data_IF_309301777211
#
_entry.id   IF_309301777211
#
_cell.length_a   1.000
_cell.length_b   1.000
_cell.length_c   1.000
_cell.angle_alpha   90.00
_cell.angle_beta   90.00
_cell.angle_gamma   90.00
#
_symmetry.space_group_name_H-M   'P 1'
#
loop_
_entity.id
_entity.type
_entity.pdbx_description
1 polymer ?
#
# COMPACT_ATOMS: atom_id res chain seq x y z
N UNK A 1 25.04 5.76 -6.36
CA UNK A 1 25.41 6.81 -7.73
C UNK A 1 23.64 7.12 -8.14
N UNK A 2 24.03 8.42 -8.53
CA UNK A 2 22.83 9.17 -9.25
C UNK A 2 22.67 9.21 -10.42
N UNK A 3 21.02 8.72 -11.38
CA UNK A 3 21.24 8.07 -12.62
C UNK A 3 19.60 8.99 -12.89
N UNK A 4 19.78 9.09 -13.76
CA UNK A 4 18.57 9.00 -14.87
C UNK A 4 17.85 8.19 -15.56
N UNK A 5 17.01 8.01 -15.70
CA UNK A 5 15.95 7.28 -16.51
C UNK A 5 14.73 7.97 -16.94
N UNK A 6 14.35 6.88 -18.50
CA UNK A 6 13.35 7.69 -19.25
C UNK A 6 12.39 6.88 -18.91
N UNK A 7 10.91 7.09 -18.53
CA UNK A 7 10.03 5.88 -17.97
C UNK A 7 8.70 6.67 -18.83
N UNK A 8 8.11 6.00 -19.53
CA UNK A 8 6.26 6.63 -19.83
C UNK A 8 6.52 8.18 -20.61
N UNK A 9 7.78 8.73 -20.97
CA UNK A 9 8.18 10.16 -21.36
C UNK A 9 8.03 11.02 -20.25
N UNK A 10 8.13 10.61 -18.89
CA UNK A 10 9.34 11.46 -17.99
C UNK A 10 10.73 11.38 -17.41
N UNK A 11 11.19 12.17 -17.38
CA UNK A 11 12.43 12.04 -16.84
C UNK A 11 12.31 11.57 -14.83
N UNK A 12 12.81 10.89 -14.77
CA UNK A 12 13.04 10.11 -13.38
C UNK A 12 14.47 10.04 -12.72
N UNK A 13 14.69 10.91 -12.19
CA UNK A 13 16.35 10.98 -11.33
C UNK A 13 15.78 9.72 -10.25
N UNK A 14 17.23 8.86 -9.89
CA UNK A 14 17.25 7.89 -8.97
C UNK A 14 18.85 7.79 -8.07
N UNK A 15 18.64 7.42 -6.95
CA UNK A 15 19.99 7.04 -5.96
C UNK A 15 19.57 6.14 -5.69
N UNK A 16 20.64 5.04 -5.75
CA UNK A 16 20.82 3.63 -5.19
C UNK A 16 22.15 3.89 -4.64
N UNK A 17 21.86 3.44 -2.74
CA UNK A 17 23.20 3.60 -2.16
C UNK A 17 23.35 1.99 -1.93
N UNK A 18 24.27 1.96 -1.27
CA UNK A 18 25.02 0.14 -0.85
C UNK A 18 24.20 -0.42 -0.19
N UNK A 19 23.39 -1.86 -1.29
CA UNK A 19 22.38 -2.38 -0.35
C UNK A 19 22.94 -2.80 1.11
N UNK A 20 22.27 -2.38 1.90
CA UNK A 20 22.99 -3.00 3.71
C UNK A 20 22.58 -4.73 3.70
N UNK A 21 23.94 -5.01 4.13
CA UNK A 21 23.65 -6.40 4.46
C UNK A 21 22.36 -7.05 5.73
N UNK A 22 21.63 -8.01 5.38
CA UNK A 22 20.63 -8.66 6.08
C UNK A 22 19.64 -7.72 5.77
N UNK A 23 19.10 -7.12 5.22
CA UNK A 23 17.78 -6.45 4.83
C UNK A 23 16.67 -7.52 4.59
N UNK A 24 15.41 -7.50 5.47
CA UNK A 24 14.49 -8.31 5.23
C UNK A 24 13.23 -7.95 3.94
N UNK A 25 12.89 -6.55 4.09
CA UNK A 25 12.22 -6.20 3.29
C UNK A 25 12.76 -4.73 2.22
N UNK A 26 11.88 -4.50 1.26
CA UNK A 26 11.96 -3.14 0.45
C UNK A 26 11.06 -2.76 0.89
N UNK A 27 10.99 -1.24 1.17
CA UNK A 27 10.13 -0.79 1.73
C UNK A 27 9.34 0.36 0.85
N UNK A 28 8.63 0.07 -0.20
CA UNK A 28 7.99 1.27 -1.27
C UNK A 28 7.07 2.09 -0.59
N UNK A 29 7.92 3.64 -0.48
CA UNK A 29 7.00 4.77 0.45
C UNK A 29 6.81 6.03 -0.96
N UNK A 30 5.97 6.01 -1.81
CA UNK A 30 5.53 7.39 -2.76
C UNK A 30 5.31 8.02 -1.52
N UNK A 31 5.63 9.58 -2.11
CA UNK A 31 5.42 10.64 -0.99
C UNK A 31 5.28 11.95 -2.11
N UNK A 32 3.82 12.96 -2.00
CA UNK A 32 3.89 14.18 -2.99
C UNK A 32 3.92 15.32 -1.84
N UNK A 33 4.79 16.19 -1.62
CA UNK A 33 4.64 17.39 -0.61
C UNK A 33 4.31 17.11 0.38
N UNK A 34 4.48 15.93 1.53
CA UNK A 34 4.05 15.35 2.21
C UNK A 34 5.16 15.40 3.52
N UNK A 35 6.45 16.88 3.33
CA UNK A 35 7.41 15.75 4.20
C UNK A 35 6.97 15.76 5.81
N UNK A 36 6.30 16.50 6.68
CA UNK A 36 6.16 16.66 8.22
C UNK A 36 6.01 14.89 8.39
N UNK A 37 5.05 14.58 7.37
CA UNK A 37 4.47 12.69 7.35
C UNK A 37 5.47 12.31 7.50
N UNK A 38 6.08 12.20 6.14
CA UNK A 38 7.28 11.51 5.30
C UNK A 38 8.73 11.52 6.75
N UNK A 39 8.84 12.36 7.30
CA UNK A 39 10.17 12.47 8.15
C UNK A 39 9.32 11.53 9.58
N UNK A 40 7.98 12.00 10.38
CA UNK A 40 7.74 10.86 11.06
C UNK A 40 7.39 9.18 10.42
N UNK A 41 6.82 8.74 9.65
CA UNK A 41 7.05 7.39 9.15
C UNK A 41 8.45 6.91 8.49
N UNK A 42 9.64 7.94 8.23
CA UNK A 42 10.94 7.04 8.40
C UNK A 42 11.39 7.20 10.21
N UNK A 43 11.15 8.41 10.75
CA UNK A 43 11.76 8.03 11.97
C UNK A 43 10.95 6.77 12.51
N UNK A 44 9.91 6.65 13.06
CA UNK A 44 9.22 4.86 12.97
C UNK A 44 9.69 3.85 12.53
N UNK A 45 10.13 3.46 11.58
CA UNK A 45 10.66 2.75 10.56
C UNK A 45 11.74 2.39 11.12
N UNK A 46 12.73 3.45 11.25
CA UNK A 46 13.98 3.27 12.09
C UNK A 46 13.72 2.42 13.70
N UNK A 47 13.49 3.69 14.47
CA UNK A 47 12.87 3.36 15.94
C UNK A 47 12.50 2.04 16.06
N UNK A 48 11.32 1.64 15.60
CA UNK A 48 10.24 0.90 15.97
C UNK A 48 9.86 -0.75 15.31
N UNK A 49 10.86 -0.93 14.22
CA UNK A 49 11.73 -2.11 12.98
C UNK A 49 12.24 -3.06 13.61
N UNK A 50 11.64 -4.12 14.04
CA UNK A 50 12.76 -5.25 15.05
C UNK A 50 13.92 -5.41 13.98
N UNK A 51 14.01 -5.83 12.37
CA UNK A 51 14.83 -5.71 11.65
C UNK A 51 15.35 -4.51 10.66
N UNK A 52 16.58 -4.60 9.98
CA UNK A 52 16.61 -3.66 9.21
C UNK A 52 15.76 -3.82 8.00
N UNK A 53 15.61 -2.89 6.80
CA UNK A 53 14.92 -2.70 6.01
C UNK A 53 15.79 -2.05 4.50
N UNK A 54 15.74 -2.21 3.65
CA UNK A 54 15.58 -1.23 2.36
C UNK A 54 14.89 -0.34 2.54
N UNK A 55 14.69 1.05 2.92
CA UNK A 55 13.82 2.24 2.50
C UNK A 55 14.54 3.03 1.13
N UNK A 56 12.91 2.73 0.62
CA UNK A 56 12.83 3.35 -1.24
C UNK A 56 11.71 4.30 -1.17
N UNK A 57 12.35 5.70 -1.03
CA UNK A 57 10.96 6.69 -1.52
C UNK A 57 10.90 7.03 -2.53
N UNK A 58 9.76 7.19 -3.53
CA UNK A 58 9.67 7.41 -4.24
C UNK A 58 9.11 9.27 -4.17
N UNK A 59 9.69 10.05 -5.03
CA UNK A 59 9.22 12.04 -4.18
C UNK A 59 8.59 12.23 -5.63
N UNK A 60 7.48 12.81 -5.70
CA UNK A 60 6.44 12.88 -6.66
C UNK A 60 6.64 14.48 -6.20
N UNK A 61 7.25 15.59 -7.29
CA UNK A 61 7.78 17.34 -6.86
C UNK A 61 8.83 17.40 -6.17
N UNK A 62 8.62 17.39 -4.57
CA UNK A 62 8.97 17.43 -3.85
C UNK A 62 9.10 18.97 -3.16
N UNK A 63 8.60 19.55 -3.70
CA UNK A 63 8.31 21.56 -3.57
C UNK A 63 8.03 21.88 -1.92
N UNK A 64 7.76 20.82 -1.23
CA UNK A 64 7.78 21.71 0.33
C UNK A 64 8.94 21.14 1.11
N UNK A 65 10.14 20.47 0.64
CA UNK A 65 11.33 20.35 1.06
C UNK A 65 11.77 18.80 1.17
N UNK A 66 10.45 18.12 0.57
CA UNK A 66 10.77 16.74 0.72
C UNK A 66 12.37 16.44 -0.03
N UNK A 67 12.71 16.66 -1.22
CA UNK A 67 13.20 16.56 -1.82
C UNK A 67 14.81 16.63 -1.28
N UNK A 68 14.77 17.72 -0.77
CA UNK A 68 16.24 18.43 0.11
C UNK A 68 16.16 17.38 1.39
N UNK A 69 15.28 17.18 2.03
CA UNK A 69 15.07 16.39 3.24
C UNK A 69 15.84 14.79 2.60
N UNK A 70 15.55 14.42 1.92
CA UNK A 70 15.75 12.80 1.31
C UNK A 70 17.22 13.19 0.69
N UNK A 71 17.95 14.56 -0.24
CA UNK A 71 19.28 14.24 -0.13
C UNK A 71 20.24 14.09 0.94
N UNK A 72 19.76 14.51 2.31
CA UNK A 72 20.45 14.90 3.41
C UNK A 72 20.47 12.87 4.19
N UNK A 73 19.27 12.04 4.11
CA UNK A 73 19.30 10.92 4.11
C UNK A 73 20.41 10.01 3.53
N UNK A 74 21.69 9.11 4.14
CA UNK A 74 22.19 8.06 3.24
C UNK A 74 22.05 7.18 3.05
N UNK A 75 20.71 6.15 4.54
CA UNK A 75 20.18 5.34 4.27
C UNK A 75 18.94 5.33 3.46
N UNK A 76 18.40 5.92 2.41
CA UNK A 76 17.47 5.62 1.77
C UNK A 76 18.04 6.07 0.62
N UNK A 77 17.21 4.57 -0.01
CA UNK A 77 17.14 4.76 -1.58
C UNK A 77 16.14 5.85 -2.67
N UNK A 78 16.18 6.51 -3.20
CA UNK A 78 14.98 7.39 -4.12
C UNK A 78 14.89 6.99 -5.06
N UNK A 79 13.79 7.54 -6.16
CA UNK A 79 13.07 7.96 -7.03
C UNK A 79 12.72 9.36 -6.99
N UNK A 80 12.52 10.14 -7.88
CA UNK A 80 12.12 11.62 -8.10
C UNK A 80 11.92 11.59 -9.39
N UNK A 81 10.11 12.40 -9.63
CA UNK A 81 9.78 12.63 -10.46
C UNK A 81 9.68 13.95 -10.29
N UNK A 82 10.09 15.41 -11.40
CA UNK A 82 9.96 16.63 -11.61
C UNK A 82 7.88 17.01 -11.32
N UNK A 83 7.40 15.97 -11.32
CA UNK A 83 5.92 16.09 -11.93
C UNK A 83 5.14 15.37 -11.03
N UNK A 84 3.96 15.53 -10.32
CA UNK A 84 3.43 14.36 -10.00
C UNK A 84 3.00 13.43 -10.67
N UNK A 85 3.34 12.15 -10.54
CA UNK A 85 2.92 10.88 -11.58
C UNK A 85 1.99 10.14 -11.36
N UNK A 86 1.89 10.13 -10.03
CA UNK A 86 0.80 9.95 -8.65
C UNK A 86 1.39 8.36 -8.40
N UNK A 87 0.52 7.35 -7.86
CA UNK A 87 0.93 6.73 -6.73
C UNK A 87 1.51 5.10 -7.46
N UNK A 88 0.89 5.07 -8.86
CA UNK A 88 1.16 3.49 -9.61
C UNK A 88 2.27 3.93 -10.16
N UNK A 89 3.22 5.13 -10.61
CA UNK A 89 4.44 5.32 -11.49
C UNK A 89 5.49 5.16 -10.31
N UNK A 90 4.48 5.96 -9.04
CA UNK A 90 5.64 6.20 -7.88
C UNK A 90 6.19 4.68 -7.60
N UNK A 91 5.14 3.67 -7.31
CA UNK A 91 5.48 2.19 -6.55
C UNK A 91 6.29 1.62 -7.53
N UNK A 92 5.87 1.65 -8.97
CA UNK A 92 6.65 0.56 -9.99
C UNK A 92 7.97 1.05 -10.00
N UNK A 93 8.13 2.42 -10.08
CA UNK A 93 9.16 3.25 -10.30
C UNK A 93 10.42 3.13 -9.04
N UNK A 94 10.17 2.88 -7.83
CA UNK A 94 10.59 2.52 -6.76
C UNK A 94 10.68 0.81 -6.76
N UNK A 95 10.21 0.15 -7.06
CA UNK A 95 10.58 -1.13 -7.25
C UNK A 95 11.53 -1.66 -8.32
N UNK A 96 12.13 -0.21 -9.06
CA UNK A 96 13.44 -0.49 -9.84
C UNK A 96 14.60 -0.61 -8.86
N UNK A 97 14.49 -0.70 -7.61
CA UNK A 97 15.59 -0.33 -6.59
C UNK A 97 15.94 -1.36 -5.84
N UNK A 98 14.56 -1.97 -5.94
CA UNK A 98 14.56 -3.03 -4.50
C UNK A 98 15.02 -4.04 -4.65
N UNK A 99 15.73 -4.46 -3.68
CA UNK A 99 16.89 -5.45 -3.78
C UNK A 99 16.71 -6.81 -3.05
N UNK A 100 15.55 -6.66 -1.88
CA UNK A 100 15.20 -7.46 -1.20
C UNK A 100 13.77 -8.77 -1.88
N UNK A 101 13.49 -10.01 -1.67
CA UNK A 101 12.69 -10.70 -2.35
C UNK A 101 11.09 -10.65 -1.56
N UNK A 102 10.85 -9.61 -0.43
CA UNK A 102 9.91 -9.19 -0.21
C UNK A 102 9.74 -7.51 -0.23
N UNK A 103 8.41 -7.12 -0.63
CA UNK A 103 8.20 -5.66 -0.96
C UNK A 103 6.96 -5.47 -0.37
N UNK A 104 7.36 -4.40 0.65
CA UNK A 104 6.26 -3.63 1.66
C UNK A 104 5.90 -2.29 0.77
N UNK A 105 4.78 -2.31 0.17
CA UNK A 105 3.98 -0.54 0.06
C UNK A 105 3.52 0.11 1.38
N UNK A 106 3.79 1.33 1.66
CA UNK A 106 3.17 2.28 2.90
C UNK A 106 3.43 3.39 2.44
N UNK A 107 2.37 4.07 3.45
CA UNK A 107 1.96 5.50 2.67
C UNK A 107 2.81 6.31 3.84
N UNK A 108 3.31 7.40 3.40
CA UNK A 108 3.93 8.11 4.00
C UNK A 108 3.48 8.49 5.18
N UNK A 109 2.51 8.63 5.38
CA UNK A 109 1.22 9.35 6.26
C UNK A 109 1.27 8.17 7.25
N UNK A 110 2.10 7.10 8.11
CA UNK A 110 1.86 6.21 8.31
C UNK A 110 2.75 5.71 9.10
N UNK A 111 2.59 5.88 10.72
CA UNK A 111 3.82 5.65 11.70
C UNK A 111 3.62 3.91 12.01
N UNK A 112 4.51 2.82 12.30
CA UNK A 112 4.67 2.17 12.37
C UNK A 112 4.80 1.76 14.16
N UNK A 113 4.30 0.64 14.21
CA UNK A 113 4.15 0.03 15.91
C UNK A 113 5.61 -0.48 16.10
N UNK A 114 6.00 -1.08 16.70
CA UNK A 114 6.89 -1.88 17.66
C UNK A 114 6.98 -3.49 17.53
N UNK A 115 7.67 -4.11 16.42
CA UNK A 115 7.32 -5.61 16.10
C UNK A 115 6.86 -5.54 14.61
N UNK A 116 6.07 -4.63 14.26
CA UNK A 116 5.24 -4.55 12.85
C UNK A 116 5.96 -5.43 11.77
N UNK A 117 6.98 -5.59 11.12
CA UNK A 117 7.47 -6.48 10.45
C UNK A 117 7.91 -8.02 11.07
N UNK A 118 8.27 -7.69 12.54
CA UNK A 118 8.59 -9.61 13.15
C UNK A 118 7.35 -10.02 12.44
N UNK A 119 6.60 -9.44 12.62
CA UNK A 119 5.03 -10.31 12.84
C UNK A 119 4.31 -10.47 11.90
N UNK A 120 4.78 -9.61 10.49
CA UNK A 120 4.83 -10.02 9.35
C UNK A 120 6.00 -11.04 8.86
N UNK A 121 7.23 -11.06 8.85
CA UNK A 121 8.26 -12.04 9.05
C UNK A 121 7.40 -13.26 9.33
N UNK A 122 7.35 -13.69 10.66
CA UNK A 122 6.68 -15.03 11.14
C UNK A 122 5.56 -15.49 10.68
N UNK A 123 4.40 -14.33 9.87
CA UNK A 123 3.59 -15.08 9.17
C UNK A 123 4.14 -15.43 7.60
N UNK A 124 5.22 -14.73 6.90
CA UNK A 124 5.57 -15.10 5.84
C UNK A 124 6.06 -16.31 6.02
N UNK A 125 7.15 -16.62 7.01
CA UNK A 125 7.73 -17.97 7.01
C UNK A 125 6.80 -18.86 7.40
N UNK A 126 5.70 -18.75 8.29
CA UNK A 126 4.22 -19.75 8.52
C UNK A 126 3.86 -19.97 6.94
N UNK A 127 3.12 -19.13 6.01
CA UNK A 127 2.76 -19.66 4.92
C UNK A 127 3.64 -20.43 4.49
N UNK A 128 5.12 -20.32 4.10
CA UNK A 128 5.87 -21.59 3.20
C UNK A 128 6.15 -21.10 1.70
N UNK A 129 5.35 -20.06 1.33
CA UNK A 129 5.59 -19.92 0.24
C UNK A 129 5.30 -18.54 -0.64
N UNK A 130 5.70 -18.01 -2.06
CA UNK A 130 5.56 -16.47 -2.38
C UNK A 130 4.30 -16.40 -2.43
N UNK A 131 2.85 -17.38 -2.62
CA UNK A 131 1.92 -16.75 -3.32
C UNK A 131 1.12 -16.20 -2.14
N UNK A 132 1.00 -15.15 -1.54
CA UNK A 132 0.26 -14.59 -1.25
C UNK A 132 0.12 -12.98 -1.18
N UNK A 133 -0.66 -12.25 -0.28
CA UNK A 133 -0.59 -10.98 -0.46
C UNK A 133 -1.11 -10.64 0.56
N UNK A 134 -0.28 -10.08 2.09
CA UNK A 134 -0.70 -9.65 3.40
C UNK A 134 -0.58 -8.60 3.79
N UNK A 135 -0.82 -7.61 4.85
CA UNK A 135 -1.51 -6.78 5.25
C UNK A 135 -0.57 -6.54 6.66
N UNK A 136 -0.31 -5.59 7.43
CA UNK A 136 -0.49 -4.95 8.55
C UNK A 136 -2.18 -4.23 8.89
N UNK A 137 -2.48 -4.04 10.23
CA UNK A 137 -3.71 -3.64 9.97
C UNK A 137 -3.32 -2.29 11.23
N UNK A 138 -4.09 -1.78 10.42
CA UNK A 138 -4.71 -0.01 10.71
C UNK A 138 -4.93 0.38 11.65
N UNK A 139 -4.70 1.26 12.37
CA UNK A 139 -5.61 1.82 13.93
C UNK A 139 -5.67 3.16 13.37
N UNK A 140 -7.22 3.68 13.14
CA UNK A 140 -7.34 5.06 12.65
C UNK A 140 -8.09 5.96 13.05
N UNK A 141 -8.11 7.06 13.55
CA UNK A 141 -9.12 8.16 14.22
C UNK A 141 -10.57 8.19 13.54
N UNK A 142 -10.60 7.68 12.24
CA UNK A 142 -11.97 7.51 11.36
C UNK A 142 -11.60 6.31 10.43
N UNK A 143 -11.79 5.02 10.92
CA UNK A 143 -11.56 3.90 9.96
C UNK A 143 -12.45 4.10 8.45
N UNK A 144 -11.73 3.91 7.80
CA UNK A 144 -12.85 3.68 6.46
C UNK A 144 -13.37 2.28 5.74
N UNK A 145 -12.59 1.52 6.97
CA UNK A 145 -13.49 -0.01 6.59
C UNK A 145 -13.16 -1.23 8.24
N UNK A 146 -14.08 -1.91 8.01
CA UNK A 146 -13.84 -3.45 9.23
C UNK A 146 -12.46 -3.99 9.35
N UNK A 147 -11.62 -3.18 8.18
CA UNK A 147 -10.27 -4.17 8.69
C UNK A 147 -9.37 -3.09 9.59
N UNK A 148 -9.66 -2.18 9.66
CA UNK A 148 -8.70 -1.08 10.49
C UNK A 148 -9.65 -1.33 12.45
N UNK A 149 -8.59 -0.96 12.90
CA UNK A 149 -8.84 -0.37 14.13
C UNK A 149 -9.24 1.33 14.55
N UNK A 150 -10.57 1.59 15.28
CA UNK A 150 -10.79 2.71 15.65
C UNK A 150 -10.35 3.25 16.77
N UNK A 151 -9.27 3.64 16.64
CA UNK A 151 -8.85 4.81 18.25
C UNK A 151 -7.96 5.77 17.57
N UNK A 152 -8.27 6.93 18.38
CA UNK A 152 -8.08 8.43 18.21
C UNK A 152 -6.89 8.71 18.90
N UNK A 153 -5.66 8.42 18.06
CA UNK A 153 -4.20 9.08 18.91
C UNK A 153 -3.44 10.10 18.38
N UNK A 154 -4.33 10.66 17.74
CA UNK A 154 -4.31 12.20 17.03
C UNK A 154 -4.30 12.46 15.43
N UNK A 155 -4.51 13.11 14.88
CA UNK A 155 -5.14 13.50 13.60
C UNK A 155 -3.96 14.13 12.45
N UNK A 156 -3.43 14.83 13.11
CA UNK A 156 -2.19 15.19 12.34
C UNK A 156 -0.65 15.10 13.39
N UNK A 157 0.58 14.79 12.36
CA UNK A 157 1.19 14.92 13.50
C UNK A 157 1.64 15.52 14.48
N UNK A 158 1.59 16.64 14.35
CA UNK A 158 1.19 17.57 15.52
C UNK A 158 0.41 17.76 16.79
N UNK A 159 -0.49 16.76 16.78
CA UNK A 159 -1.76 16.35 17.59
C UNK A 159 -1.23 14.51 18.47
N UNK A 160 -0.69 14.05 17.34
CA UNK A 160 -0.22 12.71 17.27
C UNK A 160 0.33 12.44 19.26
N UNK A 161 -0.26 11.44 19.67
CA UNK A 161 0.20 11.08 21.30
C UNK A 161 0.65 9.75 21.00
N UNK A 162 1.79 9.67 20.58
CA UNK A 162 2.51 8.56 20.34
C UNK A 162 2.64 7.73 21.71
N UNK A 163 3.41 8.25 22.85
CA UNK A 163 3.07 7.49 23.84
C UNK A 163 2.20 6.79 24.51
N UNK A 164 0.68 7.56 24.16
CA UNK A 164 -0.19 7.08 24.64
C UNK A 164 -0.54 5.82 22.89
N UNK A 165 -0.27 5.72 22.22
CA UNK A 165 -0.36 4.60 21.20
C UNK A 165 0.40 3.59 21.41
N UNK A 166 1.64 3.72 22.00
CA UNK A 166 2.77 2.87 22.21
C UNK A 166 2.18 2.07 23.09
N UNK A 167 1.93 2.85 24.34
CA UNK A 167 0.88 1.52 25.10
C UNK A 167 -0.01 1.31 25.52
N UNK A 168 -1.08 1.60 24.10
CA UNK A 168 -2.05 0.72 23.97
C UNK A 168 -2.17 -0.19 22.89
N UNK A 169 -1.59 -0.23 21.66
CA UNK A 169 -1.80 -0.82 20.52
C UNK A 169 -1.34 -1.99 20.83
N UNK A 170 -1.44 -2.72 21.27
CA UNK A 170 -1.66 -4.30 21.58
C UNK A 170 -3.22 -4.47 22.23
N UNK A 171 -3.45 -3.51 23.38
CA UNK A 171 -4.56 -3.49 24.06
C UNK A 171 -5.98 -3.77 23.51
N UNK A 172 -5.78 -3.27 22.06
CA UNK A 172 -7.24 -3.32 21.12
C UNK A 172 -6.65 -5.15 20.56
N UNK A 173 -7.89 -5.48 20.85
CA UNK A 173 -7.82 -7.08 20.15
C UNK A 173 -8.28 -6.58 18.75
N UNK A 174 -7.77 -7.65 18.01
CA UNK A 174 -8.21 -7.39 16.52
C UNK A 174 -7.96 -9.21 15.65
N UNK A 175 -8.36 -9.91 15.50
CA UNK A 175 -8.47 -11.24 14.71
C UNK A 175 -7.74 -10.88 13.33
N UNK A 176 -6.95 -11.91 12.96
CA UNK A 176 -6.39 -11.82 11.25
C UNK A 176 -7.37 -11.72 10.71
N UNK A 177 -8.05 -11.05 9.27
CA UNK A 177 -9.10 -10.76 8.67
C UNK A 177 -8.31 -10.70 6.73
N UNK A 178 -9.47 -11.45 6.41
CA UNK A 178 -9.39 -11.58 4.94
C UNK A 178 -9.74 -10.26 4.60
N UNK A 179 -9.05 -9.84 3.06
CA UNK A 179 -8.86 -8.99 2.25
C UNK A 179 -8.15 -8.06 2.60
N UNK A 180 -7.07 -8.11 2.66
CA UNK A 180 -5.60 -7.05 2.17
C UNK A 180 -5.36 -6.83 1.22
N UNK A 181 -5.95 -5.57 0.83
CA UNK A 181 -5.91 -4.31 -0.46
C UNK A 181 -5.37 -3.25 0.18
N UNK A 182 -5.16 -2.40 0.80
CA UNK A 182 -4.19 -1.44 1.52
C UNK A 182 -3.26 -1.23 2.45
N UNK A 183 -2.49 -0.62 1.95
CA UNK A 183 -1.43 -0.62 2.75
C UNK A 183 -1.00 -0.51 4.11
N UNK A 184 -0.05 -0.72 5.34
CA UNK A 184 0.87 -1.13 4.51
C UNK A 184 0.80 -2.68 3.91
N UNK A 185 0.90 -3.23 2.91
CA UNK A 185 0.90 -4.88 2.45
C UNK A 185 2.50 -5.02 2.10
N UNK A 186 2.52 -6.47 2.08
CA UNK A 186 4.09 -7.17 1.80
C UNK A 186 3.21 -8.61 1.07
N UNK A 187 4.32 -8.19 -0.63
CA UNK A 187 4.08 -9.24 -1.04
C UNK A 187 5.59 -9.88 -1.86
N UNK A 188 6.09 -10.97 -2.35
CA UNK A 188 6.79 -11.54 -2.91
C UNK A 188 7.05 -10.70 -4.53
N UNK A 189 8.61 -10.17 -4.47
CA UNK A 189 9.10 -9.55 -5.52
C UNK A 189 8.62 -10.28 -6.89
N UNK A 190 8.79 -11.71 -7.21
CA UNK A 190 8.21 -12.66 -8.40
C UNK A 190 6.97 -12.33 -8.41
N UNK A 191 6.18 -12.42 -7.79
CA UNK A 191 4.61 -11.95 -7.55
C UNK A 191 4.11 -10.80 -8.32
N UNK A 192 4.74 -9.90 -7.40
CA UNK A 192 4.59 -8.60 -7.94
C UNK A 192 5.34 -8.33 -9.85
N UNK A 193 6.14 -8.58 -10.00
CA UNK A 193 6.58 -8.70 -11.41
C UNK A 193 6.10 -9.67 -12.41
N UNK A 194 5.24 -10.67 -11.83
CA UNK A 194 4.33 -11.89 -12.66
C UNK A 194 3.07 -10.56 -13.31
N UNK A 195 2.32 -10.18 -11.81
CA UNK A 195 1.77 -9.56 -12.57
C UNK A 195 1.77 -7.94 -12.98
N UNK A 196 2.80 -7.33 -13.57
CA UNK A 196 3.63 -6.07 -13.81
C UNK A 196 3.05 -4.99 -12.55
N UNK A 197 3.14 -5.13 -11.55
CA UNK A 197 2.81 -3.97 -10.54
C UNK A 197 1.77 -3.25 -10.92
N UNK A 198 2.02 -2.05 -10.40
CA UNK A 198 0.54 -1.39 -10.34
C UNK A 198 0.27 -1.13 -11.78
N UNK A 199 -0.98 -0.86 -11.87
CA UNK A 199 -1.50 -0.34 -13.42
C UNK A 199 -1.63 1.25 -13.29
N UNK A 200 -0.81 2.18 -14.61
CA UNK A 200 -0.67 3.02 -14.62
C UNK A 200 -1.58 4.37 -14.84
N UNK A 201 -2.74 3.50 -15.77
CA UNK A 201 -3.86 3.95 -15.63
C UNK A 201 -4.72 4.36 -15.01
N UNK A 202 -4.39 3.77 -13.51
CA UNK A 202 -5.13 4.10 -11.99
C UNK A 202 -4.51 5.78 -11.83
N UNK A 203 -3.24 5.99 -12.58
CA UNK A 203 -2.98 7.48 -11.12
C UNK A 203 -3.98 8.44 -11.85
N UNK A 204 -3.77 9.26 -10.79
CA UNK A 204 -2.88 9.71 -9.83
C UNK A 204 -3.35 8.72 -8.25
N UNK A 205 -3.96 7.18 -8.73
CA UNK A 205 -4.07 6.53 -7.38
C UNK A 205 -5.45 5.61 -6.81
N UNK A 206 -6.47 6.47 -6.84
CA UNK A 206 -7.79 6.13 -6.57
C UNK A 206 -8.24 4.80 -7.36
N UNK A 207 -8.47 3.67 -7.04
CA UNK A 207 -8.88 2.03 -7.82
C UNK A 207 -7.86 1.39 -7.35
N UNK A 208 -6.27 1.99 -7.68
CA UNK A 208 -4.93 1.37 -8.29
C UNK A 208 -5.13 -0.03 -6.83
N UNK A 209 -5.17 0.01 -5.93
CA UNK A 209 -5.16 -1.06 -4.81
C UNK A 209 -6.01 -2.17 -4.81
N UNK A 210 -7.62 -1.88 -5.50
CA UNK A 210 -7.82 -2.91 -5.84
C UNK A 210 -8.03 -3.59 -6.93
N UNK A 211 -7.60 -2.97 -8.09
CA UNK A 211 -6.84 -3.71 -9.04
C UNK A 211 -5.65 -4.31 -9.23
N UNK A 212 -5.02 -4.04 -8.20
CA UNK A 212 -3.46 -5.13 -8.52
C UNK A 212 -4.02 -6.45 -7.81
N UNK A 213 -4.38 -6.17 -6.32
CA UNK A 213 -5.58 -7.80 -5.77
C UNK A 213 -6.46 -7.82 -6.70
N UNK A 214 -7.16 -7.35 -7.86
CA UNK A 214 -7.60 -8.52 -8.59
C UNK A 214 -6.70 -8.99 -9.43
N UNK A 215 -5.73 -8.19 -10.15
CA UNK A 215 -5.01 -8.63 -11.12
C UNK A 215 -3.68 -10.18 -9.97
N UNK A 216 -3.71 -10.04 -8.69
CA UNK A 216 -3.12 -11.16 -7.93
C UNK A 216 -4.49 -12.06 -7.88
N UNK A 217 -5.49 -12.13 -8.00
CA UNK A 217 -6.62 -12.97 -7.60
C UNK A 217 -6.71 -13.34 -9.18
N UNK A 218 -6.42 -13.18 -10.25
CA UNK A 218 -6.41 -13.48 -11.80
C UNK A 218 -5.01 -14.31 -11.54
N UNK A 219 -4.26 -14.03 -10.89
CA UNK A 219 -2.93 -14.53 -11.19
C UNK A 219 -3.18 -16.09 -10.17
N UNK A 220 -4.16 -16.20 -9.09
CA UNK A 220 -4.83 -17.54 -8.55
C UNK A 220 -4.02 -17.31 -7.11
N UNK A 221 -3.68 -16.22 -6.33
CA UNK A 221 -3.50 -15.69 -5.71
C UNK A 221 -4.48 -16.19 -4.23
N UNK A 222 -4.54 -16.77 -3.55
CA UNK A 222 -6.28 -16.93 -2.31
C UNK A 222 -5.67 -16.20 -1.01
N UNK A 223 -4.08 -15.76 -0.93
CA UNK A 223 -4.27 -15.41 0.40
C UNK A 223 -3.81 -14.02 0.33
N UNK A 224 -4.97 -13.59 0.96
CA UNK A 224 -5.06 -12.05 1.17
C UNK A 224 -5.65 -11.90 2.51
N UNK A 225 -4.36 -12.03 3.17
CA UNK A 225 -4.74 -12.00 5.05
C UNK A 225 -4.36 -10.65 5.39
N UNK A 226 -5.03 -10.06 6.18
CA UNK A 226 -4.86 -9.03 7.45
C UNK A 226 -4.40 -9.10 8.14
N UNK A 227 -2.98 -9.27 9.13
CA UNK A 227 -2.71 -9.43 10.20
C UNK A 227 -2.95 -8.88 11.27
N UNK A 228 -3.72 -9.43 12.34
CA UNK A 228 -4.08 -8.67 13.19
C UNK A 228 -3.21 -8.24 14.53
N UNK A 229 -1.71 -8.87 14.82
CA UNK A 229 -0.86 -8.44 15.52
C UNK A 229 0.11 -7.72 14.68
N UNK A 230 0.54 -7.14 13.58
CA UNK A 230 1.31 -6.07 12.42
C UNK A 230 0.25 -5.18 12.82
N UNK A 231 0.58 -3.74 13.44
CA UNK A 231 0.17 -2.79 13.20
C UNK A 231 1.05 -1.69 13.19
N UNK A 232 0.14 -0.78 12.46
CA UNK A 232 0.23 1.10 12.02
C UNK A 232 -0.66 1.89 12.75
N UNK A 233 -0.51 3.06 12.48
CA UNK A 233 -1.23 4.29 12.87
C UNK A 233 -0.94 4.95 11.74
N UNK A 234 -2.43 5.02 11.22
CA UNK A 234 -2.59 5.34 10.22
C UNK A 234 -3.17 7.23 10.33
N UNK A 235 -2.78 8.16 9.90
CA UNK A 235 -3.12 9.49 10.11
C UNK A 235 -4.77 9.87 9.32
N UNK A 236 -4.70 9.37 8.08
CA UNK A 236 -5.88 9.41 7.56
C UNK A 236 -6.04 10.27 6.04
N UNK A 237 -4.92 9.37 4.36
CA UNK A 237 -5.06 9.81 3.54
C UNK A 237 -4.88 11.39 3.36
N UNK A 238 -4.37 12.26 3.94
CA UNK A 238 -3.47 13.66 4.26
C UNK A 238 -3.60 13.59 2.47
N UNK A 239 -2.87 12.87 1.30
CA UNK A 239 -2.67 13.68 0.18
C UNK A 239 -3.69 13.50 -1.10
N UNK A 240 -4.42 12.18 -0.49
CA UNK A 240 -5.62 11.89 -1.30
C UNK A 240 -6.96 12.96 -1.57
N UNK A 241 -7.14 13.83 -0.67
CA UNK A 241 -7.78 15.04 -0.48
C UNK A 241 -7.45 15.94 -1.68
N UNK A 242 -6.46 15.84 -2.05
CA UNK A 242 -5.65 16.51 -2.97
C UNK A 242 -5.85 16.69 -4.59
N UNK A 243 -6.34 15.21 -4.60
CA UNK A 243 -6.57 15.14 -6.53
C UNK A 243 -7.98 14.96 -6.78
N UNK A 244 -8.28 15.69 -7.84
CA UNK A 244 -9.14 16.52 -8.38
C UNK A 244 -9.51 15.41 -9.24
N UNK A 245 -10.53 14.80 -9.88
CA UNK A 245 -11.03 14.04 -10.88
C UNK A 245 -10.48 13.01 -11.30
N UNK A 246 -10.27 12.14 -10.11
CA UNK A 246 -10.04 10.58 -10.28
C UNK A 246 -10.97 9.81 -11.27
N UNK A 247 -10.86 9.32 -12.44
CA UNK A 247 -11.75 8.56 -13.18
C UNK A 247 -11.58 6.81 -12.58
N UNK A 248 -11.11 6.62 -12.08
CA UNK A 248 -10.79 5.06 -11.39
C UNK A 248 -11.77 3.98 -11.19
N UNK A 249 -12.98 4.67 -10.48
CA UNK A 249 -14.35 3.79 -10.38
C UNK A 249 -14.71 3.38 -11.67
N UNK A 250 -14.38 4.27 -13.02
CA UNK A 250 -15.02 3.97 -13.90
C UNK A 250 -14.03 3.41 -15.06
N UNK A 251 -12.65 3.15 -14.79
CA UNK A 251 -11.82 2.34 -15.19
C UNK A 251 -11.71 1.15 -14.56
N UNK A 252 -11.97 0.95 -13.23
CA UNK A 252 -11.94 -0.66 -13.03
C UNK A 252 -13.32 -1.25 -13.33
N UNK A 253 -14.33 -0.49 -13.29
CA UNK A 253 -15.17 -1.39 -13.94
C UNK A 253 -15.12 -1.75 -15.87
N UNK A 254 -14.85 -0.88 -15.90
CA UNK A 254 -14.18 -0.93 -17.31
C UNK A 254 -13.39 -1.96 -17.86
N UNK A 255 -12.22 -2.45 -16.97
CA UNK A 255 -11.36 -3.35 -17.33
C UNK A 255 -11.87 -5.02 -16.27
N UNK A 256 -12.68 -4.75 -15.47
CA UNK A 256 -12.90 -5.74 -14.62
C UNK A 256 -14.50 -6.46 -15.17
N UNK A 257 -15.11 -5.25 -15.49
CA UNK A 257 -16.30 -5.71 -15.70
C UNK A 257 -17.42 -6.02 -14.08
N UNK A 258 -16.61 -5.31 -13.24
CA UNK A 258 -17.43 -5.59 -11.76
C UNK A 258 -16.93 -4.15 -10.92
N UNK A 259 -17.88 -4.52 -9.94
CA UNK A 259 -17.70 -2.87 -8.91
C UNK A 259 -16.34 -3.22 -8.12
N UNK A 260 -15.22 -2.48 -7.87
CA UNK A 260 -14.49 -2.84 -6.51
C UNK A 260 -15.32 -3.17 -4.96
N UNK A 261 -16.35 -2.68 -5.05
CA UNK A 261 -17.50 -3.71 -4.07
C UNK A 261 -17.54 -4.78 -3.93
N UNK A 262 -17.87 -5.42 -5.13
CA UNK A 262 -17.99 -6.62 -5.76
C UNK A 262 -16.72 -7.58 -5.12
N UNK A 263 -15.48 -6.90 -5.78
CA UNK A 263 -14.29 -8.17 -5.31
C UNK A 263 -14.08 -7.66 -3.62
N UNK A 264 -14.15 -6.94 -2.99
CA UNK A 264 -13.83 -6.70 -2.17
C UNK A 264 -14.76 -7.47 -1.00
N UNK A 265 -16.13 -7.18 -1.05
CA UNK A 265 -16.95 -8.30 -0.78
C UNK A 265 -17.51 -9.67 -1.02
N UNK A 266 -16.85 -10.41 -2.19
CA UNK A 266 -17.47 -11.61 -2.91
C UNK A 266 -16.25 -12.29 -2.71
N UNK A 267 -15.38 -11.67 -3.54
CA UNK A 267 -14.12 -12.75 -3.70
C UNK A 267 -13.12 -12.58 -2.73
N UNK A 268 -13.06 -11.26 -2.08
CA UNK A 268 -11.67 -10.97 -0.90
C UNK A 268 -12.26 -11.28 0.67
N UNK A 269 -13.88 -11.51 0.50
CA UNK A 269 -14.76 -11.24 1.88
C UNK A 269 -13.65 -10.47 2.75
N UNK A 270 -13.73 -9.18 2.52
CA UNK A 270 -12.71 -7.83 2.80
C UNK A 270 -13.49 -7.68 4.67
N UNK A 271 -12.72 -8.07 5.70
CA UNK A 271 -12.87 -8.00 6.78
C UNK A 271 -13.76 -9.06 7.65
N UNK A 272 -13.79 -10.15 7.14
CA UNK A 272 -14.46 -11.11 7.89
C UNK A 272 -12.57 -11.82 8.24
N UNK A 273 -13.17 -12.83 9.30
CA UNK A 273 -12.45 -12.99 10.47
C UNK A 273 -11.31 -14.20 9.03
N UNK A 274 -10.13 -13.97 9.35
CA UNK A 274 -9.36 -15.18 8.48
C UNK A 274 -9.41 -16.52 8.95
N UNK A 275 -9.78 -17.70 8.12
CA UNK A 275 -9.75 -18.72 8.51
C UNK A 275 -9.01 -19.48 7.57
N UNK A 276 -7.68 -19.45 6.61
CA UNK A 276 -7.41 -20.00 5.12
C UNK A 276 -7.17 -19.00 3.58
N UNK A 277 -6.78 -20.30 3.31
CA UNK A 277 -6.93 -19.07 1.57
C UNK A 277 -8.31 -19.24 0.82
N UNK A 278 -8.77 -17.80 0.43
CA UNK A 278 -10.10 -18.00 0.11
C UNK A 278 -10.18 -19.07 -1.10
N UNK A 279 -11.42 -19.06 -1.05
CA UNK A 279 -11.92 -20.36 -2.49
C UNK A 279 -12.92 -19.19 -3.05
N UNK A 280 -12.80 -20.32 -4.41
CA UNK A 280 -13.41 -19.56 -5.73
C UNK A 280 -14.78 -19.86 -5.21
N UNK A 281 -15.61 -18.76 -4.98
CA UNK A 281 -17.36 -18.71 -4.99
C UNK A 281 -17.71 -18.08 -5.82
N UNK A 282 -19.12 -19.03 -6.34
CA UNK A 282 -20.00 -18.55 -7.47
C UNK A 282 -20.59 -16.90 -7.09
N UNK A 283 -20.24 -16.01 -8.19
CA UNK A 283 -20.99 -14.40 -7.54
C UNK A 283 -22.55 -14.89 -7.82
N UNK A 284 -23.42 -14.33 -7.02
CA UNK A 284 -24.68 -14.65 -6.99
C UNK A 284 -25.41 -13.87 -8.50
N UNK A 285 -26.76 -14.74 -8.92
CA UNK A 285 -27.09 -13.68 -10.23
C UNK A 285 -27.51 -12.09 -10.22
N UNK A 286 -28.19 -12.14 -9.41
CA UNK A 286 -28.34 -10.93 -8.75
C UNK A 286 -26.86 -9.86 -8.52
N UNK A 287 -26.23 -10.28 -7.97
CA UNK A 287 -24.63 -9.41 -8.08
C UNK A 287 -24.05 -9.68 -9.72
N UNK A 288 -24.49 -10.32 -10.46
CA UNK A 288 -23.49 -10.79 -11.69
C UNK A 288 -24.69 -9.52 -12.53
N UNK A 289 -26.27 -9.19 -12.62
CA UNK A 289 -26.86 -8.43 -12.89
C UNK A 289 -26.66 -6.92 -12.61
N UNK A 290 -26.49 -6.76 -11.22
CA UNK A 290 -26.08 -4.97 -10.82
C UNK A 290 -24.37 -4.61 -11.33
N UNK A 291 -23.47 -5.86 -11.69
CA UNK A 291 -22.54 -5.27 -12.08
C UNK A 291 -22.70 -5.06 -13.64
N UNK A 292 -23.69 -5.52 -14.14
CA UNK A 292 -24.06 -5.51 -15.62
C UNK A 292 -24.58 -4.30 -15.92
N UNK A 293 -25.13 -3.88 -15.10
CA UNK A 293 -26.33 -2.59 -15.36
C UNK A 293 -24.72 -1.38 -15.18
N UNK A 294 -23.94 -1.47 -14.00
CA UNK A 294 -22.92 -0.61 -13.75
C UNK A 294 -21.76 -0.24 -14.80
N UNK A 295 -21.92 -1.50 -15.81
CA UNK A 295 -20.95 -1.27 -16.18
C UNK A 295 -21.68 -0.52 -17.82
N UNK A 296 -23.07 -1.49 -18.48
CA UNK A 296 -24.01 -0.50 -19.55
C UNK A 296 -23.97 1.22 -19.21
N UNK A 297 -24.41 1.42 -17.53
CA UNK A 297 -23.90 2.92 -16.73
C UNK A 297 -22.84 3.59 -17.92
N UNK A 298 -21.69 3.11 -17.89
CA UNK A 298 -20.35 3.39 -18.41
C UNK A 298 -20.49 3.95 -19.27
N UNK A 299 -21.13 3.50 -20.59
CA UNK A 299 -21.39 3.62 -21.87
C UNK A 299 -22.01 4.91 -22.16
N UNK A 300 -23.11 5.36 -21.14
CA UNK A 300 -24.36 5.90 -21.63
C UNK A 300 -24.09 7.06 -21.03
N UNK A 301 -23.15 7.28 -20.11
CA UNK A 301 -22.73 8.20 -19.03
C UNK A 301 -21.23 9.22 -19.81
N UNK A 302 -20.59 8.37 -20.86
CA UNK A 302 -19.64 8.91 -21.26
C UNK A 302 -19.89 9.88 -22.77
N UNK A 303 -21.16 10.30 -22.86
CA UNK A 303 -21.83 11.79 -23.62
C UNK A 303 -21.88 13.08 -22.62
#
# INVERSE_FOLDING_TARGET
MITTLEMSGHTITKRKNNTLPETVFSILIPTWNNLVYQENCIRSLREYSAFRHQIIVHVNEGSDGTLDWIHQQPDIDYTYSKENLGVCHALNTARLLADTDYLVYLNDDMFVCPDWDRVLWEEVQGIGHKHFFISSTAIEPVPQSNCSIRSDFGRTVQTFREDELLENYLSISKPDWNGATWPPNLVHKDVWDMVGGYSVEFSPGMYSDPDFSMKLWQAGIRIFKGVGRSRVYHFGSVSTKRVKGNPGYKQFIAKWGITSSTLTKHYLKRGVPYQGPLQDSPVSPLVKWKNYLKRLQLYFNSY
#
